data_IF_861137868673
#
_entry.id   IF_861137868673
#
_cell.length_a   1.000
_cell.length_b   1.000
_cell.length_c   1.000
_cell.angle_alpha   90.00
_cell.angle_beta   90.00
_cell.angle_gamma   90.00
#
_symmetry.space_group_name_H-M   'P 1'
#
loop_
_entity.id
_entity.type
_entity.pdbx_description
1 polymer ?
#
# COMPACT_ATOMS: atom_id res chain seq x y z
N UNK A 1 25.88 -1.82 19.24
CA UNK A 1 24.74 -2.90 18.50
C UNK A 1 24.55 -1.41 17.61
N UNK A 2 24.07 -0.70 18.24
CA UNK A 2 23.42 0.78 17.53
C UNK A 2 24.07 0.99 15.52
N UNK A 3 25.64 1.05 15.82
CA UNK A 3 26.64 1.21 14.48
C UNK A 3 26.20 -0.43 13.63
N UNK A 4 25.60 -1.28 14.38
CA UNK A 4 25.52 -2.91 13.47
C UNK A 4 24.05 -2.07 12.42
N UNK A 5 23.15 -1.87 13.38
CA UNK A 5 21.45 -1.45 12.99
C UNK A 5 21.66 -0.67 11.66
N UNK A 6 22.57 0.57 11.54
CA UNK A 6 22.91 1.23 10.93
C UNK A 6 23.62 0.32 9.52
N UNK A 7 24.65 0.08 9.37
CA UNK A 7 25.13 -0.79 8.49
C UNK A 7 23.98 -2.02 8.09
N UNK A 8 22.87 -2.61 8.68
CA UNK A 8 22.23 -2.93 8.34
C UNK A 8 20.88 -2.22 7.54
N UNK A 9 20.83 -1.36 7.96
CA UNK A 9 19.56 -0.71 7.24
C UNK A 9 20.19 -0.16 5.95
N UNK A 10 21.94 0.35 5.55
CA UNK A 10 22.50 0.43 4.65
C UNK A 10 22.13 -0.42 3.63
N UNK A 11 22.63 -1.88 4.14
CA UNK A 11 22.78 -3.22 3.32
C UNK A 11 20.95 -3.71 2.92
N UNK A 12 20.35 -3.12 3.48
CA UNK A 12 18.88 -3.08 2.72
C UNK A 12 18.50 -2.42 2.06
N UNK A 13 19.17 -0.96 1.77
CA UNK A 13 18.84 0.05 1.21
C UNK A 13 19.92 -0.20 0.05
N UNK A 14 20.69 -0.88 -0.31
CA UNK A 14 22.09 -0.65 -1.54
C UNK A 14 21.86 -2.01 -1.63
N UNK A 15 21.71 -3.30 -0.79
CA UNK A 15 22.27 -4.71 -1.22
C UNK A 15 20.42 -5.19 -1.91
N UNK A 16 19.67 -5.11 -1.44
CA UNK A 16 18.45 -5.42 -0.71
C UNK A 16 17.41 -4.70 -1.89
N UNK A 17 17.77 -3.14 -2.18
CA UNK A 17 16.74 -2.57 -2.92
C UNK A 17 15.26 -2.31 -2.02
N UNK A 18 15.48 -2.52 -0.47
CA UNK A 18 14.23 -2.19 0.12
C UNK A 18 13.40 -0.68 -0.28
N UNK A 19 12.27 -0.72 0.15
CA UNK A 19 11.62 0.45 -0.10
C UNK A 19 11.96 1.40 1.37
N UNK A 20 11.69 2.73 1.11
CA UNK A 20 11.85 3.99 2.34
C UNK A 20 10.78 2.99 3.47
N UNK A 21 9.76 3.09 2.91
CA UNK A 21 8.92 2.69 4.20
C UNK A 21 9.11 1.08 4.83
N UNK A 22 10.08 0.29 4.18
CA UNK A 22 10.32 -0.54 4.84
C UNK A 22 11.74 -0.14 6.16
N UNK A 23 12.27 0.32 5.04
CA UNK A 23 13.60 0.81 6.33
C UNK A 23 13.50 1.26 7.27
N UNK A 24 12.11 2.50 7.14
CA UNK A 24 11.91 3.13 8.70
C UNK A 24 11.11 2.52 9.52
N UNK A 25 10.05 1.43 8.92
CA UNK A 25 9.52 0.26 9.45
C UNK A 25 10.68 -0.45 10.37
N UNK A 26 11.50 -1.31 10.09
CA UNK A 26 12.95 -2.06 10.58
C UNK A 26 13.66 -0.75 11.37
N UNK A 27 14.04 0.49 10.90
CA UNK A 27 14.71 0.99 11.87
C UNK A 27 13.49 1.59 12.95
N UNK A 28 12.56 1.41 13.50
CA UNK A 28 11.90 2.01 14.24
C UNK A 28 11.71 0.71 15.22
N UNK A 29 11.39 -0.67 15.05
CA UNK A 29 11.23 -1.55 15.64
C UNK A 29 12.94 -2.05 15.67
N UNK A 30 13.83 -1.73 15.06
CA UNK A 30 15.20 -2.00 16.10
C UNK A 30 15.51 -1.53 17.12
N UNK A 31 15.68 -0.02 16.91
CA UNK A 31 15.91 1.43 17.93
C UNK A 31 14.57 0.88 19.13
N UNK A 32 13.19 0.44 18.81
CA UNK A 32 12.89 0.13 20.07
C UNK A 32 13.40 -1.24 20.74
N UNK A 33 13.67 -2.01 20.55
CA UNK A 33 14.64 -3.62 20.75
C UNK A 33 15.85 -2.66 21.66
N UNK A 34 16.71 -1.88 21.06
CA UNK A 34 17.90 -1.81 21.97
C UNK A 34 17.19 -0.52 22.94
N UNK A 35 16.53 0.15 22.88
CA UNK A 35 15.69 1.18 23.85
C UNK A 35 15.41 -0.12 25.06
N UNK A 36 14.59 -1.06 24.78
CA UNK A 36 14.50 -1.83 25.44
C UNK A 36 15.48 -2.78 26.09
N UNK A 37 16.14 -3.56 25.20
CA UNK A 37 17.69 -4.11 26.12
C UNK A 37 18.45 -3.07 26.99
N UNK A 38 18.32 -2.13 26.49
CA UNK A 38 19.51 -0.57 27.18
C UNK A 38 19.20 -0.77 28.58
N UNK A 39 17.43 -0.66 28.41
CA UNK A 39 16.97 -0.23 29.79
C UNK A 39 17.13 -1.56 30.89
N UNK A 40 16.75 -2.89 30.26
CA UNK A 40 16.91 -4.20 30.52
C UNK A 40 18.49 -4.46 31.56
N UNK A 41 19.43 -4.46 30.78
CA UNK A 41 20.58 -3.95 30.86
C UNK A 41 21.52 -3.34 31.47
N UNK A 42 20.81 -1.90 31.90
CA UNK A 42 21.03 -0.60 32.70
C UNK A 42 22.34 -0.32 31.67
N UNK A 43 22.54 -0.31 30.38
CA UNK A 43 23.76 -0.08 29.75
C UNK A 43 23.25 1.13 28.79
N UNK A 44 23.68 2.14 28.99
CA UNK A 44 23.93 3.00 27.76
C UNK A 44 23.82 2.28 26.10
N UNK A 45 22.74 2.78 25.24
CA UNK A 45 22.44 2.47 23.89
C UNK A 45 23.72 2.36 23.20
N UNK A 46 24.30 3.11 23.13
CA UNK A 46 26.08 3.65 22.35
C UNK A 46 26.37 2.05 22.13
N UNK A 47 27.15 1.69 24.12
CA UNK A 47 27.71 0.74 24.50
C UNK A 47 26.99 -0.79 24.44
N UNK A 48 26.12 -0.62 24.29
CA UNK A 48 25.03 -1.77 24.10
C UNK A 48 25.99 -2.51 23.14
N UNK A 49 26.43 -3.94 23.69
CA UNK A 49 27.27 -4.84 22.58
C UNK A 49 26.13 -6.07 22.28
N UNK A 50 26.34 -7.00 21.23
CA UNK A 50 25.26 -7.81 20.19
C UNK A 50 25.73 -8.92 20.95
N UNK A 51 26.55 -9.30 21.35
CA UNK A 51 26.96 -10.41 22.09
C UNK A 51 26.23 -10.63 23.49
N UNK A 52 25.35 -9.77 24.15
CA UNK A 52 24.75 -9.60 25.19
C UNK A 52 23.41 -10.04 24.75
N UNK A 53 23.11 -10.05 23.58
CA UNK A 53 21.38 -10.48 23.35
C UNK A 53 21.15 -11.75 23.15
N UNK A 54 20.59 -12.52 23.87
CA UNK A 54 20.03 -13.60 24.63
C UNK A 54 18.54 -13.87 23.50
N UNK A 55 18.35 -14.95 23.26
CA UNK A 55 17.33 -15.60 23.45
C UNK A 55 15.60 -15.46 24.32
N UNK A 56 16.51 -15.44 25.55
CA UNK A 56 15.40 -14.83 26.66
C UNK A 56 15.46 -13.26 26.44
N UNK A 57 16.41 -12.68 26.48
CA UNK A 57 16.16 -10.96 25.98
C UNK A 57 15.21 -10.78 25.03
N UNK A 58 15.42 -11.42 23.69
CA UNK A 58 14.31 -11.02 22.87
C UNK A 58 12.62 -11.71 23.49
N UNK A 59 12.61 -12.62 23.81
CA UNK A 59 11.43 -13.15 24.73
C UNK A 59 10.74 -11.98 25.79
N UNK A 60 11.37 -11.80 26.39
CA UNK A 60 11.31 -10.65 27.64
C UNK A 60 10.87 -9.33 26.93
N UNK A 61 11.32 -9.05 25.38
CA UNK A 61 10.76 -8.33 24.83
C UNK A 61 9.18 -8.27 24.35
N UNK A 62 9.50 -9.10 24.06
CA UNK A 62 8.61 -9.72 23.26
C UNK A 62 6.79 -9.68 24.34
N UNK A 63 7.29 -10.35 25.27
CA UNK A 63 6.13 -10.01 26.93
C UNK A 63 5.83 -8.43 27.04
N UNK A 64 7.07 -7.83 26.73
CA UNK A 64 6.83 -6.38 27.55
C UNK A 64 5.65 -5.79 25.92
N UNK A 65 6.15 -5.94 24.70
CA UNK A 65 5.17 -5.36 24.13
C UNK A 65 3.60 -6.24 23.98
N UNK A 66 3.43 -7.52 24.32
CA UNK A 66 2.20 -7.97 24.81
C UNK A 66 1.22 -7.47 25.63
N UNK A 67 2.01 -7.08 26.84
CA UNK A 67 1.67 -6.33 28.17
C UNK A 67 0.81 -5.06 27.55
N UNK A 68 1.83 -4.49 26.80
CA UNK A 68 1.66 -2.99 26.32
C UNK A 68 0.65 -2.98 25.50
N UNK A 69 -0.32 -4.23 24.97
CA UNK A 69 -1.20 -4.29 24.11
C UNK A 69 -1.11 -4.05 22.83
N UNK A 70 0.06 -4.32 22.40
CA UNK A 70 0.14 -4.14 20.80
C UNK A 70 -0.24 -5.18 20.24
N UNK A 71 -0.72 -4.71 19.17
CA UNK A 71 -1.49 -5.56 18.25
C UNK A 71 -0.51 -6.91 17.71
N UNK A 72 -1.35 -8.19 17.71
CA UNK A 72 0.07 -9.32 16.97
C UNK A 72 0.42 -9.10 15.74
N UNK A 73 -0.26 -8.68 14.81
CA UNK A 73 0.30 -8.09 13.47
C UNK A 73 1.24 -7.18 13.48
N UNK A 74 1.54 -6.30 14.67
CA UNK A 74 2.84 -5.24 14.78
C UNK A 74 3.72 -5.88 15.55
N UNK A 75 3.68 -6.88 16.56
CA UNK A 75 4.49 -7.63 17.57
C UNK A 75 5.08 -8.67 16.36
N UNK A 76 4.36 -9.24 15.29
CA UNK A 76 4.43 -10.13 13.98
C UNK A 76 5.85 -9.74 12.88
N UNK A 77 5.65 -7.89 12.92
CA UNK A 77 6.66 -7.69 12.19
C UNK A 77 8.09 -7.35 13.18
N UNK A 78 7.15 -6.43 13.82
CA UNK A 78 8.85 -6.75 14.74
C UNK A 78 9.77 -7.81 14.98
N UNK A 79 9.40 -8.81 15.10
CA UNK A 79 10.05 -10.19 14.82
C UNK A 79 10.32 -10.46 13.76
N UNK A 80 10.09 -10.32 12.58
CA UNK A 80 10.55 -9.95 11.22
C UNK A 80 11.22 -9.16 11.12
N UNK A 81 11.60 -8.12 11.59
CA UNK A 81 12.85 -7.20 11.77
C UNK A 81 13.81 -7.79 11.95
N UNK A 82 13.66 -8.12 14.12
CA UNK A 82 14.64 -8.75 14.30
C UNK A 82 15.25 -10.38 13.71
N UNK A 83 14.41 -11.07 13.41
CA UNK A 83 14.81 -12.26 12.57
C UNK A 83 15.78 -12.08 11.20
N UNK A 84 15.32 -10.67 10.76
CA UNK A 84 16.74 -10.12 9.26
C UNK A 84 17.97 -9.43 9.80
N UNK A 85 17.46 -8.62 11.02
CA UNK A 85 18.30 -8.12 11.52
C UNK A 85 19.55 -9.49 11.57
N UNK A 86 19.60 -10.13 12.64
CA UNK A 86 19.90 -11.12 13.56
C UNK A 86 20.55 -12.38 12.79
N UNK A 87 19.73 -12.69 11.40
CA UNK A 87 20.25 -13.17 10.47
C UNK A 87 21.42 -12.50 9.07
N UNK A 88 21.57 -11.42 9.23
CA UNK A 88 22.30 -10.17 8.88
C UNK A 88 23.63 -10.52 9.53
N UNK A 89 23.37 -9.80 10.79
CA UNK A 89 24.53 -10.50 12.16
C UNK A 89 25.43 -11.51 11.89
N UNK A 90 24.70 -12.63 11.72
CA UNK A 90 25.47 -13.77 11.35
C UNK A 90 26.13 -14.01 10.48
N UNK A 91 25.69 -13.50 9.00
CA UNK A 91 26.20 -14.00 8.05
C UNK A 91 27.29 -13.05 7.67
N UNK A 92 27.26 -12.30 8.20
CA UNK A 92 29.11 -11.18 8.84
C UNK A 92 29.83 -11.45 9.51
N UNK A 93 29.46 -12.31 10.94
CA UNK A 93 30.58 -12.73 10.88
C UNK A 93 30.11 -12.17 12.22
N UNK A 94 29.52 -11.21 12.80
CA UNK A 94 29.45 -10.37 13.76
C UNK A 94 28.73 -10.86 15.00
N UNK A 95 28.28 -12.23 14.93
CA UNK A 95 27.68 -13.17 15.87
C UNK A 95 28.06 -14.62 15.56
N UNK A 96 28.42 -15.05 16.37
CA UNK A 96 28.30 -17.04 16.61
C UNK A 96 27.20 -17.34 16.20
N UNK A 97 26.15 -17.35 17.00
CA UNK A 97 24.82 -17.60 17.24
C UNK A 97 24.05 -17.13 16.96
N UNK A 98 23.11 -17.10 15.97
CA UNK A 98 21.41 -16.30 15.62
C UNK A 98 20.25 -16.69 16.94
N UNK A 99 20.66 -15.24 17.88
CA UNK A 99 19.73 -15.94 18.85
C UNK A 99 17.61 -15.40 18.44
N UNK A 100 17.62 -15.11 16.92
CA UNK A 100 16.37 -14.96 16.66
C UNK A 100 15.94 -15.97 15.86
N UNK A 101 16.80 -16.92 15.93
CA UNK A 101 16.70 -18.71 14.68
C UNK A 101 15.18 -19.19 15.00
N UNK A 102 15.27 -19.50 16.34
CA UNK A 102 13.82 -19.54 16.49
C UNK A 102 12.76 -19.10 17.13
N UNK A 103 12.43 -18.18 16.98
CA UNK A 103 11.84 -17.05 17.21
C UNK A 103 10.42 -17.73 16.58
N UNK A 104 9.16 -17.54 17.12
CA UNK A 104 7.87 -18.09 16.59
C UNK A 104 6.54 -17.27 16.73
N UNK A 105 6.41 -16.58 15.18
CA UNK A 105 5.58 -15.51 15.38
C UNK A 105 4.42 -15.82 15.40
N UNK A 106 3.76 -14.94 16.14
CA UNK A 106 2.10 -14.97 16.30
C UNK A 106 1.59 -15.51 15.00
N UNK A 107 0.56 -16.71 14.57
CA UNK A 107 0.35 -16.58 13.49
C UNK A 107 -0.86 -15.32 13.25
N UNK A 108 -0.90 -14.93 12.41
CA UNK A 108 -2.09 -13.84 12.11
C UNK A 108 -3.94 -14.74 12.47
N UNK A 109 -4.88 -14.28 13.10
CA UNK A 109 -5.84 -15.28 12.30
C UNK A 109 -6.15 -14.23 11.62
N UNK A 110 -6.26 -15.48 10.88
CA UNK A 110 -6.85 -14.66 9.08
C UNK A 110 -8.23 -14.68 9.16
N UNK A 111 -8.69 -13.68 9.88
CA UNK A 111 -9.93 -13.03 9.34
C UNK A 111 -10.26 -12.67 8.16
N UNK A 112 -11.23 -13.58 7.61
CA UNK A 112 -11.67 -13.28 6.17
C UNK A 112 -11.53 -11.64 5.97
N UNK A 113 -11.07 -11.12 5.12
CA UNK A 113 -11.39 -9.70 4.76
C UNK A 113 -12.59 -9.36 4.66
N UNK A 114 -13.42 -8.78 4.75
CA UNK A 114 -14.69 -8.46 4.39
C UNK A 114 -15.12 -7.82 3.65
N UNK A 115 -15.01 -8.13 2.41
CA UNK A 115 -15.23 -7.20 0.93
C UNK A 115 -16.29 -6.33 1.19
N UNK A 116 -16.57 -5.25 0.76
CA UNK A 116 -17.98 -3.98 0.44
C UNK A 116 -18.62 -4.67 -0.52
N UNK A 117 -19.82 -5.11 -0.79
CA UNK A 117 -20.81 -5.69 -1.61
C UNK A 117 -20.65 -4.63 -2.71
N UNK A 118 -20.70 -5.01 -3.64
CA UNK A 118 -21.72 -3.96 -4.84
C UNK A 118 -22.40 -3.07 -4.74
N UNK A 119 -23.17 -3.09 -3.63
CA UNK A 119 -23.99 -2.49 -3.48
C UNK A 119 -23.42 -1.49 -2.56
N UNK A 120 -22.76 -1.92 -1.87
CA UNK A 120 -21.79 -0.82 -0.84
C UNK A 120 -21.29 0.42 -1.57
N UNK A 121 -20.29 -0.37 -2.42
CA UNK A 121 -19.97 0.41 -3.37
C UNK A 121 -20.95 1.54 -4.30
N UNK A 122 -21.75 1.06 -4.70
CA UNK A 122 -22.61 1.83 -5.71
C UNK A 122 -23.16 3.24 -4.44
N UNK A 123 -24.07 2.48 -3.15
CA UNK A 123 -23.99 3.68 -2.40
C UNK A 123 -22.82 4.72 -2.09
N UNK A 124 -21.63 4.06 -1.62
CA UNK A 124 -20.65 5.21 -1.66
C UNK A 124 -20.30 6.15 -2.83
N UNK A 125 -20.28 5.29 -4.08
CA UNK A 125 -20.28 6.36 -5.05
C UNK A 125 -21.85 7.64 -5.38
N UNK A 126 -22.68 6.98 -4.74
CA UNK A 126 -23.96 8.27 -4.90
C UNK A 126 -24.13 8.71 -3.78
N UNK A 127 -23.06 8.60 -2.56
CA UNK A 127 -22.90 9.46 -1.53
C UNK A 127 -22.40 10.64 -1.46
N UNK A 128 -21.46 11.05 -2.54
CA UNK A 128 -20.44 12.09 -3.02
C UNK A 128 -21.44 13.16 -3.97
N UNK A 129 -21.43 13.84 -3.13
CA UNK A 129 -22.04 15.67 -4.03
C UNK A 129 -20.96 15.79 -5.31
N UNK A 130 -21.32 15.51 -6.19
CA UNK A 130 -20.14 15.70 -7.41
C UNK A 130 -20.63 17.10 -7.90
N UNK A 131 -21.44 18.20 -7.38
CA UNK A 131 -21.97 19.47 -7.61
C UNK A 131 -20.59 20.44 -7.20
N UNK A 132 -19.79 20.12 -6.54
CA UNK A 132 -18.93 20.55 -5.80
C UNK A 132 -17.46 20.26 -6.48
N UNK A 133 -16.67 20.80 -6.71
CA UNK A 133 -15.51 20.31 -7.48
C UNK A 133 -14.80 19.34 -6.43
N UNK A 134 -14.02 19.53 -4.89
CA UNK A 134 -13.69 18.15 -4.20
C UNK A 134 -14.57 17.23 -4.35
N UNK A 135 -15.55 17.57 -4.22
CA UNK A 135 -16.47 16.14 -4.87
C UNK A 135 -16.46 15.15 -5.50
N UNK A 136 -16.53 16.18 -6.91
CA UNK A 136 -16.07 15.40 -8.62
C UNK A 136 -14.70 14.65 -8.07
N UNK A 137 -13.64 15.40 -8.10
CA UNK A 137 -12.71 14.76 -7.52
C UNK A 137 -12.51 13.76 -5.87
N UNK A 138 -13.27 13.42 -5.09
CA UNK A 138 -13.36 12.63 -4.13
C UNK A 138 -13.99 11.17 -5.43
N UNK A 139 -15.17 11.69 -5.99
CA UNK A 139 -15.91 10.59 -6.86
C UNK A 139 -14.91 10.13 -7.84
N UNK A 140 -13.84 10.92 -8.62
CA UNK A 140 -12.89 10.81 -9.30
C UNK A 140 -11.79 9.50 -8.64
N UNK A 141 -11.75 9.78 -8.06
CA UNK A 141 -10.80 8.78 -6.99
C UNK A 141 -11.35 7.81 -6.70
N UNK A 142 -12.05 7.23 -6.17
CA UNK A 142 -13.51 6.35 -5.59
C UNK A 142 -13.54 5.64 -6.76
N UNK A 143 -13.89 6.29 -7.98
CA UNK A 143 -14.14 5.66 -9.11
C UNK A 143 -12.76 4.22 -9.39
N UNK A 144 -11.80 5.35 -10.15
CA UNK A 144 -10.57 4.76 -10.27
C UNK A 144 -9.83 4.36 -9.07
N UNK A 145 -10.42 4.03 -7.71
CA UNK A 145 -9.49 3.18 -7.30
C UNK A 145 -10.12 1.68 -7.63
N UNK A 146 -11.66 1.93 -7.01
CA UNK A 146 -12.22 0.52 -7.21
C UNK A 146 -12.30 0.30 -8.83
N UNK A 147 -12.31 1.02 -9.55
CA UNK A 147 -12.29 0.35 -10.80
C UNK A 147 -11.21 -0.17 -11.37
N UNK A 148 -10.20 0.07 -11.01
CA UNK A 148 -8.44 -0.48 -11.40
C UNK A 148 -7.82 -1.30 -10.41
N UNK A 149 -8.31 -1.40 -9.13
CA UNK A 149 -8.02 -2.14 -8.04
C UNK A 149 -6.33 -1.56 -7.66
N UNK A 150 -5.90 -0.20 -8.51
CA UNK A 150 -4.36 -0.50 -7.71
C UNK A 150 -3.97 -0.14 -6.21
N UNK A 151 -2.85 0.15 -5.80
CA UNK A 151 -2.70 0.80 -4.81
C UNK A 151 -2.38 1.68 -4.60
N UNK A 152 -2.99 2.36 -3.31
CA UNK A 152 -2.73 3.51 -2.70
C UNK A 152 -1.72 4.87 -3.25
N UNK A 153 -0.30 4.53 -3.17
CA UNK A 153 0.84 5.26 -3.33
C UNK A 153 0.65 5.18 -5.03
N UNK A 154 0.45 4.03 -5.64
CA UNK A 154 0.20 4.21 -6.89
C UNK A 154 -0.92 5.36 -7.25
N UNK A 155 -1.65 5.07 -6.93
CA UNK A 155 -3.18 6.28 -7.17
C UNK A 155 -2.45 7.91 -6.85
N UNK A 156 -1.90 7.75 -5.78
CA UNK A 156 -1.73 9.30 -5.66
C UNK A 156 0.05 9.93 -6.17
N UNK A 157 0.16 8.59 -6.86
CA UNK A 157 1.50 8.76 -7.75
C UNK A 157 1.29 9.38 -9.08
N UNK A 158 0.09 9.37 -9.39
CA UNK A 158 -0.40 9.11 -10.75
C UNK A 158 0.01 10.54 -11.60
N UNK A 159 0.16 10.86 -12.35
CA UNK A 159 -0.02 12.42 -13.25
C UNK A 159 -1.01 12.58 -14.04
N UNK A 160 -1.15 13.40 -14.92
CA UNK A 160 -1.91 13.54 -15.58
C UNK A 160 -1.65 13.34 -16.96
N UNK A 161 -0.90 12.73 -17.34
CA UNK A 161 0.16 12.00 -18.47
C UNK A 161 -0.30 10.78 -18.28
N UNK A 162 -0.50 10.12 -17.64
CA UNK A 162 -0.32 8.72 -17.13
C UNK A 162 -2.03 7.90 -17.63
N UNK A 163 -3.21 9.39 -17.69
CA UNK A 163 -4.22 9.19 -18.18
C UNK A 163 -4.28 8.97 -19.58
N UNK A 164 -4.60 8.02 -20.13
CA UNK A 164 -5.15 8.61 -21.87
C UNK A 164 -6.71 7.93 -21.74
N UNK A 165 -7.77 9.16 -22.17
CA UNK A 165 -8.81 9.09 -21.57
C UNK A 165 -9.45 8.78 -23.80
N UNK A 166 -8.42 8.76 -24.51
CA UNK A 166 -8.83 8.58 -26.15
C UNK A 166 -8.77 6.98 -26.09
N UNK A 167 -7.81 6.05 -25.40
CA UNK A 167 -7.88 4.47 -24.79
C UNK A 167 -8.45 4.01 -24.24
N UNK A 168 -8.97 5.07 -22.98
CA UNK A 168 -9.76 4.18 -21.89
C UNK A 168 -8.72 3.82 -21.02
N UNK A 169 -7.33 4.31 -20.62
CA UNK A 169 -6.48 3.00 -20.07
C UNK A 169 -5.62 4.42 -19.11
N UNK A 170 -5.17 3.55 -18.25
CA UNK A 170 -3.94 4.27 -17.21
C UNK A 170 -2.74 3.69 -17.33
N UNK A 171 -1.78 4.11 -17.14
CA UNK A 171 -0.52 3.61 -16.63
C UNK A 171 -0.23 3.73 -15.87
N UNK A 172 0.43 2.57 -15.17
CA UNK A 172 0.75 2.15 -13.34
C UNK A 172 1.76 2.62 -13.27
N UNK A 173 2.92 3.10 -12.41
CA UNK A 173 4.30 2.87 -11.86
C UNK A 173 4.33 2.01 -10.96
N UNK A 174 4.66 0.73 -10.66
CA UNK A 174 4.90 -0.41 -9.79
C UNK A 174 6.45 -0.18 -9.22
N UNK A 175 6.23 -1.19 -8.04
CA UNK A 175 7.88 -1.36 -7.30
C UNK A 175 8.97 -1.82 -8.53
N UNK A 176 10.05 -0.79 -8.31
CA UNK A 176 11.27 -1.22 -9.13
C UNK A 176 11.32 -0.34 -11.18
N UNK A 177 10.28 0.37 -10.71
CA UNK A 177 9.60 1.58 -12.07
C UNK A 177 9.15 0.22 -13.64
N UNK A 178 8.97 -0.53 -12.84
CA UNK A 178 7.76 -1.47 -13.33
C UNK A 178 6.46 -0.79 -13.83
N UNK A 179 5.82 -0.54 -15.06
CA UNK A 179 4.78 -0.51 -15.60
C UNK A 179 3.67 -1.16 -16.15
N UNK A 180 2.47 -0.94 -15.68
CA UNK A 180 1.27 -1.66 -16.22
C UNK A 180 0.05 -0.60 -16.90
N UNK A 181 -0.68 -1.22 -17.78
CA UNK A 181 -1.28 -0.62 -18.18
C UNK A 181 -3.34 -1.16 -17.52
N UNK A 182 -3.63 -0.40 -17.53
CA UNK A 182 -5.24 -1.25 -16.63
C UNK A 182 -6.38 0.07 -17.61
N UNK A 183 -6.94 -0.92 -18.34
CA UNK A 183 -8.61 -0.37 -18.67
C UNK A 183 -9.05 0.60 -17.70
N UNK A 184 -9.72 1.38 -18.35
CA UNK A 184 -10.97 1.92 -17.77
C UNK A 184 -12.39 2.06 -18.04
N UNK A 185 -13.22 1.65 -17.49
CA UNK A 185 -14.46 1.40 -17.75
C UNK A 185 -15.02 2.94 -18.44
N UNK A 186 -16.15 3.22 -18.52
CA UNK A 186 -16.96 4.44 -19.05
C UNK A 186 -17.34 5.21 -17.94
N UNK A 187 -17.75 4.69 -16.84
CA UNK A 187 -17.82 5.47 -15.30
C UNK A 187 -16.58 6.22 -15.03
N UNK A 188 -15.47 5.68 -15.27
CA UNK A 188 -14.35 6.06 -14.86
C UNK A 188 -13.30 7.23 -15.94
N UNK A 189 -13.76 6.76 -16.98
CA UNK A 189 -13.33 8.19 -18.00
C UNK A 189 -14.22 9.21 -18.27
N UNK A 190 -14.96 8.88 -17.99
CA UNK A 190 -15.99 10.04 -17.82
C UNK A 190 -16.49 11.28 -16.43
N UNK A 191 -15.75 10.64 -15.51
CA UNK A 191 -15.70 11.29 -14.39
C UNK A 191 -14.29 12.13 -14.45
N UNK A 192 -13.53 11.10 -14.67
CA UNK A 192 -11.90 11.35 -15.20
C UNK A 192 -12.04 13.07 -15.79
N UNK A 193 -12.93 13.16 -16.73
CA UNK A 193 -12.93 13.93 -17.84
C UNK A 193 -13.62 15.23 -17.05
N UNK A 194 -14.58 15.10 -16.84
CA UNK A 194 -15.32 16.16 -15.92
C UNK A 194 -14.36 16.47 -14.78
N UNK A 195 -13.73 15.72 -13.74
CA UNK A 195 -12.76 16.18 -13.59
C UNK A 195 -11.53 17.10 -13.99
N UNK A 196 -10.91 16.62 -14.80
CA UNK A 196 -9.92 16.91 -15.33
C UNK A 196 -10.03 18.63 -15.97
N UNK A 197 -11.01 18.56 -16.56
CA UNK A 197 -11.40 19.72 -17.28
C UNK A 197 -11.42 21.40 -16.31
N UNK A 198 -12.30 20.81 -14.96
CA UNK A 198 -12.80 22.09 -13.83
C UNK A 198 -10.85 21.70 -12.88
N UNK A 199 -9.87 20.70 -13.02
CA UNK A 199 -8.80 20.40 -12.03
C UNK A 199 -7.98 21.70 -11.62
N UNK A 200 -8.16 22.70 -12.90
CA UNK A 200 -7.24 23.98 -12.35
C UNK A 200 -8.01 24.74 -11.43
N UNK A 201 -8.72 24.79 -10.94
CA UNK A 201 -9.70 25.34 -10.41
C UNK A 201 -9.58 24.97 -8.90
N UNK A 202 -8.97 23.92 -8.25
CA UNK A 202 -8.56 23.92 -7.05
C UNK A 202 -6.87 24.33 -7.03
N UNK A 203 -6.13 24.89 -7.81
CA UNK A 203 -4.92 25.86 -7.71
C UNK A 203 -5.25 26.92 -6.68
N UNK A 204 -3.86 26.78 -5.81
CA UNK A 204 -4.09 27.71 -4.69
C UNK A 204 -2.52 28.55 -5.05
N UNK A 205 -2.13 28.94 -3.56
CA UNK A 205 -0.77 29.92 -3.52
C UNK A 205 0.60 28.87 -3.45
N UNK A 206 0.08 27.79 -2.93
CA UNK A 206 0.86 26.54 -2.76
C UNK A 206 1.05 25.32 -3.85
N UNK A 207 0.38 25.77 -4.98
CA UNK A 207 0.46 24.80 -6.19
C UNK A 207 1.38 25.04 -7.23
N UNK A 208 3.01 24.02 -6.60
CA UNK A 208 3.69 23.51 -6.88
C UNK A 208 3.96 23.01 -8.61
N UNK A 209 4.78 22.95 -8.82
CA UNK A 209 5.38 22.22 -10.53
C UNK A 209 4.96 20.94 -10.41
N UNK A 210 5.38 19.82 -8.66
CA UNK A 210 4.68 19.24 -8.55
C UNK A 210 3.19 18.75 -8.53
N UNK A 211 2.38 19.27 -7.82
CA UNK A 211 0.73 19.47 -7.57
C UNK A 211 0.29 19.79 -8.93
N UNK A 212 0.79 20.49 -9.98
CA UNK A 212 0.56 20.84 -11.18
C UNK A 212 0.48 19.58 -12.31
N UNK A 213 1.22 18.92 -12.53
CA UNK A 213 1.71 17.73 -13.08
C UNK A 213 0.39 16.01 -12.40
N UNK A 214 0.44 16.71 -11.32
CA UNK A 214 0.18 15.21 -10.25
C UNK A 214 -1.61 15.29 -11.02
N UNK A 215 -2.53 14.08 -10.91
CA UNK A 215 -3.75 14.17 -11.34
C UNK A 215 -4.56 14.49 -10.10
N UNK A 216 -4.12 14.01 -9.18
CA UNK A 216 -4.99 14.72 -8.01
C UNK A 216 -4.72 15.75 -6.80
N UNK A 217 -5.35 16.79 -6.66
CA UNK A 217 -4.55 17.95 -5.91
C UNK A 217 -5.53 17.95 -4.21
N UNK A 218 -4.32 18.18 -3.64
CA UNK A 218 -5.11 18.05 -1.61
C UNK A 218 -5.78 19.29 -1.73
N UNK A 219 -6.49 19.84 -0.29
CA UNK A 219 -6.77 20.67 0.36
C UNK A 219 -5.87 21.84 0.12
N UNK A 220 -4.46 21.44 0.52
CA UNK A 220 -3.67 22.04 0.80
C UNK A 220 -2.98 23.31 -0.72
N UNK A 221 -3.38 22.60 -1.60
CA UNK A 221 -3.17 22.91 -2.95
C UNK A 221 -1.80 22.05 -3.62
N UNK A 222 -1.41 21.18 -2.65
CA UNK A 222 -0.16 20.21 -3.20
C UNK A 222 -0.90 18.77 -3.70
N UNK A 223 0.05 17.88 -4.16
CA UNK A 223 -0.32 16.70 -4.78
C UNK A 223 -0.84 16.05 -3.78
N UNK A 224 -1.83 14.80 -4.02
CA UNK A 224 -2.59 14.40 -3.30
C UNK A 224 -2.03 12.86 -2.62
N UNK A 225 -2.18 13.23 -1.14
CA UNK A 225 -1.27 12.41 -0.48
C UNK A 225 -2.18 10.95 0.23
N UNK A 226 -1.43 10.11 0.60
CA UNK A 226 -1.95 8.46 1.25
C UNK A 226 -2.69 8.92 2.23
N UNK A 227 -2.65 10.04 2.88
CA UNK A 227 -3.87 10.09 4.61
C UNK A 227 -4.67 10.97 3.68
N UNK A 228 -4.90 11.39 2.63
CA UNK A 228 -6.09 12.43 2.90
C UNK A 228 -6.47 11.00 1.69
N UNK A 229 -6.83 10.27 1.26
CA UNK A 229 -7.34 9.22 0.83
C UNK A 229 -7.83 8.38 1.50
N UNK A 230 -6.91 8.46 2.19
CA UNK A 230 -7.18 7.07 3.23
C UNK A 230 -8.68 7.47 4.31
N UNK A 231 -8.48 9.02 4.86
CA UNK A 231 -9.47 9.77 5.51
C UNK A 231 -10.62 9.63 4.83
N UNK A 232 -10.81 10.21 3.07
CA UNK A 232 -11.95 10.53 2.36
C UNK A 232 -12.54 9.21 2.23
N UNK A 233 -11.79 7.84 1.66
CA UNK A 233 -12.29 6.90 1.72
C UNK A 233 -12.72 6.21 3.07
N UNK A 234 -12.67 6.50 4.33
CA UNK A 234 -12.74 5.66 5.53
C UNK A 234 -13.90 6.39 5.73
N UNK A 235 -14.39 7.92 5.59
CA UNK A 235 -15.46 9.23 5.23
C UNK A 235 -16.27 8.40 5.02
N UNK A 236 -16.34 8.06 3.42
CA UNK A 236 -17.39 7.66 3.07
C UNK A 236 -17.90 6.11 2.70
N UNK A 237 -16.75 5.30 3.40
CA UNK A 237 -17.49 3.82 3.91
C UNK A 237 -17.73 3.62 5.47
N UNK A 238 -17.38 4.64 6.03
CA UNK A 238 -18.49 4.84 7.31
C UNK A 238 -19.99 5.08 7.29
N UNK A 239 -20.14 5.54 6.19
CA UNK A 239 -21.96 5.85 5.90
C UNK A 239 -22.12 4.78 5.11
N UNK A 240 -21.82 4.14 4.05
CA UNK A 240 -22.21 3.42 3.17
C UNK A 240 -22.31 2.02 3.74
N UNK A 241 -21.54 1.52 4.18
CA UNK A 241 -20.75 -0.11 4.22
C UNK A 241 -20.87 -0.38 6.16
N UNK A 242 -21.55 -1.77 6.26
CA UNK A 242 -21.13 -2.49 7.45
C UNK A 242 -19.61 -2.91 7.65
N UNK A 243 -19.01 -2.78 6.08
CA UNK A 243 -17.56 -4.01 6.73
C UNK A 243 -16.58 -3.02 7.51
N UNK A 244 -16.11 -4.24 8.56
CA UNK A 244 -15.75 -3.45 9.77
C UNK A 244 -14.29 -2.66 9.86
N UNK A 245 -13.00 -2.89 8.33
CA UNK A 245 -12.40 -2.46 8.17
C UNK A 245 -12.60 -1.19 7.03
N UNK A 246 -12.69 -0.29 7.49
CA UNK A 246 -12.66 0.82 6.77
C UNK A 246 -11.66 1.47 5.96
N UNK A 247 -10.88 1.31 4.78
CA UNK A 247 -9.78 1.58 4.45
C UNK A 247 -9.86 1.13 2.88
N UNK A 248 -8.81 2.13 2.06
CA UNK A 248 -8.88 1.85 0.89
C UNK A 248 -8.25 0.22 0.38
N UNK A 249 -7.84 -0.28 1.00
CA UNK A 249 -7.53 -2.06 0.77
C UNK A 249 -8.77 -2.66 0.70
N UNK A 250 -10.15 -2.26 1.35
CA UNK A 250 -11.15 -2.99 1.33
C UNK A 250 -11.65 -2.58 -0.40
N UNK A 251 -11.63 -1.83 -1.33
CA UNK A 251 -11.84 -0.96 -2.43
C UNK A 251 -11.41 -1.89 -3.26
N UNK A 252 -9.92 -1.90 -3.63
CA UNK A 252 -9.38 -3.07 -3.83
C UNK A 252 -9.27 -4.72 -4.26
N UNK A 253 -9.54 -4.56 -2.91
CA UNK A 253 -10.37 -6.51 -2.16
C UNK A 253 -11.39 -6.13 -2.80
N UNK A 254 -12.16 -5.67 -3.10
CA UNK A 254 -13.71 -5.56 -3.32
C UNK A 254 -13.24 -6.08 -5.11
N UNK A 255 -12.93 -5.18 -5.62
CA UNK A 255 -12.42 -4.98 -7.01
C UNK A 255 -11.88 -6.68 -7.37
N UNK A 256 -10.80 -7.14 -6.72
CA UNK A 256 -10.25 -8.06 -7.09
C UNK A 256 -10.98 -9.75 -6.81
N UNK A 257 -12.53 -9.37 -5.59
CA UNK A 257 -13.02 -10.55 -5.51
C UNK A 257 -14.54 -9.96 -6.17
N UNK A 258 -14.78 -9.15 -6.78
CA UNK A 258 -15.87 -8.48 -7.93
C UNK A 258 -15.59 -9.32 -9.14
N UNK A 259 -14.10 -9.28 -9.25
CA UNK A 259 -13.64 -9.57 -11.05
C UNK A 259 -13.99 -11.28 -10.85
N UNK A 260 -13.47 -11.88 -10.21
CA UNK A 260 -13.32 -13.16 -9.70
C UNK A 260 -14.52 -13.95 -9.63
N UNK A 261 -15.65 -13.59 -8.71
CA UNK A 261 -16.87 -13.88 -8.90
C UNK A 261 -17.61 -13.91 -9.77
N UNK A 262 -17.12 -12.48 -11.00
CA UNK A 262 -17.35 -12.58 -12.61
C UNK A 262 -17.16 -13.48 -12.88
N UNK A 263 -16.38 -14.86 -12.96
CA UNK A 263 -16.11 -15.14 -14.00
C UNK A 263 -14.13 -14.98 -14.53
N UNK A 264 -13.67 -13.84 -13.97
CA UNK A 264 -12.47 -13.47 -14.40
C UNK A 264 -11.48 -14.24 -13.94
N UNK A 265 -10.66 -14.63 -14.83
CA UNK A 265 -9.28 -15.76 -14.53
C UNK A 265 -8.15 -14.70 -13.21
N UNK A 266 -8.07 -15.49 -12.52
CA UNK A 266 -7.27 -15.38 -10.97
C UNK A 266 -6.13 -14.53 -11.80
N UNK A 267 -4.99 -15.53 -12.99
CA UNK A 267 -4.08 -14.70 -13.68
C UNK A 267 -4.04 -13.44 -13.84
N UNK A 268 -5.14 -12.71 -14.82
CA UNK A 268 -5.73 -11.67 -15.09
C UNK A 268 -5.94 -10.43 -13.84
N UNK A 269 -6.48 -11.56 -12.84
CA UNK A 269 -7.15 -10.07 -11.61
C UNK A 269 -5.45 -10.05 -11.36
N UNK A 270 -4.51 -10.82 -10.88
CA UNK A 270 -3.15 -10.89 -10.80
C UNK A 270 -2.41 -10.05 -11.51
N UNK A 271 -2.75 -10.07 -12.93
CA UNK A 271 -2.02 -9.04 -13.77
C UNK A 271 -2.57 -7.53 -13.68
N UNK A 272 -3.94 -7.53 -13.16
CA UNK A 272 -4.53 -5.84 -12.65
C UNK A 272 -3.84 -5.52 -11.67
N UNK A 273 -3.49 -6.27 -10.70
CA UNK A 273 -2.83 -5.88 -9.63
C UNK A 273 -1.73 -5.31 -9.20
N UNK A 274 -0.71 -6.09 -10.20
CA UNK A 274 0.47 -5.69 -10.62
C UNK A 274 1.24 -6.64 -9.56
N UNK A 275 1.04 -8.13 -9.08
CA UNK A 275 1.75 -9.54 -8.04
C UNK A 275 3.25 -9.47 -8.61
N UNK A 276 3.97 -8.97 -8.36
CA UNK A 276 5.53 -9.63 -8.82
C UNK A 276 5.90 -10.56 -9.16
N UNK A 277 5.54 -11.85 -8.49
CA UNK A 277 5.88 -13.00 -8.70
C UNK A 277 5.49 -13.40 -10.35
N UNK A 278 4.73 -12.88 -11.34
CA UNK A 278 4.29 -13.14 -12.60
C UNK A 278 4.75 -12.52 -13.70
N UNK A 279 5.50 -11.49 -13.07
CA UNK A 279 6.02 -10.48 -14.01
C UNK A 279 7.44 -10.50 -14.20
N UNK A 280 7.94 -11.40 -15.38
CA UNK A 280 9.04 -10.89 -15.80
C UNK A 280 8.16 -9.96 -16.76
N UNK A 281 9.43 -9.30 -17.23
CA UNK A 281 9.15 -7.78 -17.83
C UNK A 281 7.89 -8.19 -19.21
N UNK A 282 7.09 -7.93 -18.94
CA UNK A 282 5.80 -8.04 -19.78
C UNK A 282 5.77 -6.51 -20.71
N UNK A 283 6.62 -6.88 -22.31
CA UNK A 283 6.00 -6.09 -23.20
C UNK A 283 4.67 -5.84 -23.39
N UNK A 284 3.84 -4.53 -22.77
CA UNK A 284 2.15 -5.11 -23.58
C UNK A 284 2.49 -5.07 -24.79
N UNK A 285 1.97 -6.10 -25.77
CA UNK A 285 1.57 -5.83 -26.98
C UNK A 285 0.16 -5.80 -27.15
N UNK A 286 -0.49 -4.90 -28.53
CA UNK A 286 -1.79 -4.75 -28.72
C UNK A 286 -2.90 -5.69 -28.18
N UNK A 287 -2.18 -6.84 -28.39
CA UNK A 287 -3.33 -8.11 -28.42
C UNK A 287 -3.46 -8.41 -26.79
N UNK A 288 -2.52 -8.19 -25.54
CA UNK A 288 -2.55 -8.12 -24.18
C UNK A 288 -3.14 -6.90 -24.02
N UNK A 289 -3.37 -6.00 -24.65
CA UNK A 289 -4.44 -5.11 -23.47
C UNK A 289 -5.67 -5.37 -24.47
N UNK A 290 -6.31 -5.70 -25.53
CA UNK A 290 -7.24 -5.71 -26.17
C UNK A 290 -8.08 -7.21 -25.06
N UNK A 291 -6.98 -8.10 -24.90
CA UNK A 291 -7.91 -9.24 -23.89
C UNK A 291 -8.05 -8.63 -22.42
N UNK A 292 -7.24 -8.02 -21.97
CA UNK A 292 -7.71 -6.59 -20.88
C UNK A 292 -8.82 -5.77 -20.29
N UNK A 293 -9.32 -5.47 -21.79
CA UNK A 293 -10.32 -4.80 -22.05
C UNK A 293 -11.48 -5.55 -22.16
N UNK A 294 -11.46 -6.93 -23.01
CA UNK A 294 -12.75 -7.85 -22.73
C UNK A 294 -13.14 -8.53 -21.67
N UNK A 295 -11.58 -9.07 -20.58
CA UNK A 295 -12.28 -9.14 -19.69
C UNK A 295 -12.87 -8.29 -18.50
N UNK A 296 -12.09 -7.25 -18.51
CA UNK A 296 -12.40 -6.12 -17.75
C UNK A 296 -14.30 -6.04 -18.00
N UNK A 297 -14.75 -5.65 -19.36
CA UNK A 297 -15.78 -5.15 -19.76
C UNK A 297 -16.85 -6.17 -19.34
N UNK A 298 -16.71 -7.45 -19.47
CA UNK A 298 -16.76 -8.34 -18.84
C UNK A 298 -17.25 -8.91 -16.92
N UNK A 299 -16.30 -8.60 -16.65
CA UNK A 299 -16.29 -9.14 -15.16
C UNK A 299 -15.85 -7.83 -14.34
N UNK A 300 -15.87 -6.93 -15.01
CA UNK A 300 -16.09 -5.83 -13.68
C UNK A 300 -17.47 -5.28 -13.64
N UNK A 301 -17.83 -5.23 -12.32
CA UNK A 301 -19.80 -4.64 -12.30
C UNK A 301 -19.91 -3.32 -13.38
N UNK A 302 -18.65 -2.12 -12.83
CA UNK A 302 -19.39 -0.94 -13.37
C UNK A 302 -18.10 -0.68 -14.60
N UNK A 303 -17.98 -1.51 -15.56
CA UNK A 303 -17.62 -1.07 -16.96
C UNK A 303 -18.46 -0.63 -17.71
N UNK A 304 -19.73 -0.96 -17.79
CA UNK A 304 -20.93 -0.67 -18.58
C UNK A 304 -21.70 0.54 -18.45
N UNK A 305 -21.48 0.88 -16.81
CA UNK A 305 -22.71 2.15 -16.46
C UNK A 305 -21.81 3.45 -16.97
#
# INVERSE_FOLDING_TARGET
MKALIEKYLKYLSVERNASKHTIISYRNDLESFLNFTSSLEEIEMEKMEISLISRLTIRLWLGDLSEQGLAKASIARKVAALRSFFKYCFKRGHIEKNPAHLLVVPRKEQTLPKTATVEDINRMMDAVDITTLRGLQDRAILELFYGTGMRLSELTGLNLTDIDLKQNQVTVKGKGNKQRIIPLGKAVADILKQFRDKRTELYGERTDGDARKALFIAASGQRMYDRAVRYMVEKYLKKTSEVTQKSPHVLRHSFATHMLDNGADIRIIKEFLGHANLAATQVYTHTSIERLKNVYEQAHPRAKT
#
